data_IF_776629876970
#
_entry.id   IF_776629876970
#
_cell.length_a   1.000
_cell.length_b   1.000
_cell.length_c   1.000
_cell.angle_alpha   90.00
_cell.angle_beta   90.00
_cell.angle_gamma   90.00
#
_symmetry.space_group_name_H-M   'P 1'
#
loop_
_entity.id
_entity.type
_entity.pdbx_description
1 polymer ?
#
# COMPACT_ATOMS: atom_id res chain seq x y z
N UNK A 1 17.91 29.73 9.90
CA UNK A 1 16.79 29.35 10.61
C UNK A 1 16.87 27.93 10.68
N UNK A 2 16.85 26.99 11.99
CA UNK A 2 17.18 25.57 12.46
C UNK A 2 16.20 24.55 11.60
N UNK A 3 17.38 23.77 10.17
CA UNK A 3 16.46 23.00 9.76
C UNK A 3 15.99 21.92 10.60
N UNK A 4 14.48 21.77 11.21
CA UNK A 4 14.13 21.23 11.76
C UNK A 4 13.54 19.98 10.79
N UNK A 5 14.38 18.56 11.13
CA UNK A 5 13.40 17.68 10.39
C UNK A 5 12.22 17.87 10.65
N UNK A 6 11.08 17.88 9.53
CA UNK A 6 10.15 18.17 10.04
C UNK A 6 9.02 16.27 10.14
N UNK A 7 8.59 16.75 11.06
CA UNK A 7 8.18 15.26 11.44
C UNK A 7 7.57 14.17 10.74
N UNK A 8 7.85 13.07 10.17
CA UNK A 8 7.16 12.39 9.04
C UNK A 8 5.61 12.71 9.13
N UNK A 9 4.67 12.80 8.23
CA UNK A 9 3.27 11.86 7.67
C UNK A 9 3.37 10.31 8.26
N UNK A 10 2.66 10.21 9.12
CA UNK A 10 2.46 8.35 9.37
C UNK A 10 0.91 8.12 8.89
N UNK A 11 0.66 7.07 8.17
CA UNK A 11 -0.65 6.68 7.64
C UNK A 11 -0.89 5.58 8.18
N UNK A 12 -1.98 4.68 8.84
CA UNK A 12 -1.68 3.69 8.90
C UNK A 12 -3.08 3.24 8.28
N UNK A 13 -3.25 2.18 7.52
CA UNK A 13 -4.30 1.77 6.33
C UNK A 13 -4.21 0.56 7.44
N UNK A 14 -5.48 -0.63 7.45
CA UNK A 14 -5.96 -1.59 7.73
C UNK A 14 -6.68 -2.17 5.82
N UNK A 15 -6.40 -3.34 6.18
CA UNK A 15 -6.76 -4.31 4.75
C UNK A 15 -8.18 -4.77 5.24
N UNK A 16 -9.45 -4.15 4.23
CA UNK A 16 -10.91 -4.34 4.83
C UNK A 16 -10.77 -6.03 3.59
N UNK A 17 -10.38 -6.97 4.18
CA UNK A 17 -9.94 -8.58 3.10
C UNK A 17 -11.85 -8.98 3.31
N UNK A 18 -12.39 -9.13 3.03
CA UNK A 18 -13.34 -9.55 3.50
C UNK A 18 -13.92 -11.04 2.56
N UNK A 19 -12.02 -11.21 2.05
CA UNK A 19 -12.52 -12.53 1.62
C UNK A 19 -10.74 -13.84 2.07
N UNK A 20 -10.25 -13.37 3.29
CA UNK A 20 -9.90 -14.17 4.60
C UNK A 20 -10.26 -15.58 4.39
N UNK A 21 -11.17 -16.12 3.63
CA UNK A 21 -11.37 -17.85 4.29
C UNK A 21 -10.40 -18.48 4.10
N UNK A 22 -9.16 -18.53 4.42
CA UNK A 22 -8.53 -19.35 4.94
C UNK A 22 -8.71 -19.88 6.16
N UNK A 23 -9.90 -20.41 6.62
CA UNK A 23 -10.51 -20.65 7.56
C UNK A 23 -9.40 -22.26 8.09
N UNK A 24 -8.90 -21.78 9.06
CA UNK A 24 -8.57 -22.27 10.26
C UNK A 24 -8.42 -23.98 10.45
N UNK A 25 -7.44 -24.92 9.58
CA UNK A 25 -7.24 -26.17 9.87
C UNK A 25 -6.89 -26.40 11.03
N UNK A 26 -7.61 -26.58 12.05
CA UNK A 26 -7.45 -27.30 13.14
C UNK A 26 -8.65 -27.69 14.13
N UNK A 27 -9.43 -28.82 13.18
CA UNK A 27 -10.14 -29.63 14.46
C UNK A 27 -9.74 -30.91 14.76
N UNK A 28 -9.75 -31.64 15.83
CA UNK A 28 -9.04 -32.65 16.51
C UNK A 28 -9.32 -34.00 16.01
N UNK A 29 -8.46 -34.99 15.75
CA UNK A 29 -9.01 -36.46 16.29
C UNK A 29 -9.95 -36.90 15.97
N UNK A 30 -10.36 -38.39 15.58
CA UNK A 30 -10.41 -39.81 16.07
C UNK A 30 -11.03 -40.30 14.82
N UNK A 31 -10.13 -41.82 14.59
CA UNK A 31 -10.42 -43.20 13.96
C UNK A 31 -10.84 -43.26 12.75
N UNK A 32 -10.22 -43.64 11.76
CA UNK A 32 -9.89 -45.42 11.53
C UNK A 32 -8.83 -46.17 11.19
N UNK A 33 -8.10 -47.00 11.28
CA UNK A 33 -6.89 -47.82 10.93
C UNK A 33 -7.11 -47.98 9.05
N UNK A 34 -6.04 -48.46 8.77
CA UNK A 34 -6.14 -49.18 7.65
C UNK A 34 -5.77 -48.56 6.66
N UNK A 35 -5.60 -47.50 5.93
CA UNK A 35 -5.11 -46.71 4.79
C UNK A 35 -3.92 -45.93 4.89
N UNK A 36 -3.15 -46.08 5.42
CA UNK A 36 -1.80 -45.11 6.12
C UNK A 36 -0.87 -45.35 4.90
N UNK A 37 -0.70 -46.73 4.63
CA UNK A 37 0.28 -47.37 4.13
C UNK A 37 0.79 -46.93 2.34
N UNK A 38 -0.47 -46.83 1.83
CA UNK A 38 0.11 -46.20 0.56
C UNK A 38 -0.04 -45.00 -0.41
N UNK A 39 -0.29 -44.19 0.79
CA UNK A 39 0.09 -42.49 -0.01
C UNK A 39 1.32 -41.86 0.28
N UNK A 40 2.38 -42.63 0.96
CA UNK A 40 3.60 -42.48 1.23
C UNK A 40 5.08 -42.74 0.36
N UNK A 41 4.51 -43.11 -0.85
CA UNK A 41 5.45 -43.24 -1.63
C UNK A 41 5.18 -42.68 -3.29
N UNK A 42 4.29 -41.66 -3.24
CA UNK A 42 4.47 -40.83 -4.23
C UNK A 42 4.28 -39.48 -4.25
N UNK A 43 5.13 -38.72 -3.42
CA UNK A 43 5.38 -37.36 -3.11
C UNK A 43 7.10 -36.89 -3.23
N UNK A 44 7.62 -37.69 -4.03
CA UNK A 44 9.32 -37.29 -4.43
C UNK A 44 8.69 -36.62 -6.34
N UNK A 45 8.86 -35.85 -6.58
CA UNK A 45 9.12 -34.65 -7.97
C UNK A 45 7.38 -34.16 -8.40
N UNK A 46 7.78 -33.16 -8.57
CA UNK A 46 6.96 -31.99 -8.25
C UNK A 46 7.17 -30.87 -7.36
N UNK A 47 7.90 -30.32 -6.68
CA UNK A 47 8.15 -29.26 -7.25
C UNK A 47 7.22 -27.51 -6.80
N UNK A 48 8.87 -26.87 -6.20
CA UNK A 48 8.45 -25.52 -5.40
C UNK A 48 6.81 -25.30 -5.79
N UNK A 49 6.29 -25.11 -4.88
CA UNK A 49 4.68 -24.16 -4.97
C UNK A 49 5.04 -22.94 -4.86
N UNK A 50 4.97 -22.46 -6.59
CA UNK A 50 5.25 -20.50 -6.89
C UNK A 50 4.29 -20.05 -6.31
N UNK A 51 3.67 -20.21 -4.89
CA UNK A 51 2.36 -19.54 -4.48
C UNK A 51 3.01 -18.25 -3.28
N UNK A 52 4.16 -18.12 -2.66
CA UNK A 52 5.03 -17.45 -1.87
C UNK A 52 4.86 -16.21 -2.79
N UNK A 53 4.72 -15.64 -3.35
CA UNK A 53 4.70 -14.39 -4.21
C UNK A 53 3.17 -13.79 -3.79
N UNK A 54 2.99 -13.80 -2.29
CA UNK A 54 1.68 -13.12 -1.75
C UNK A 54 1.81 -11.45 -2.09
N UNK A 55 0.92 -10.80 -2.84
CA UNK A 55 1.52 -9.65 -3.64
C UNK A 55 1.02 -8.69 -2.19
N UNK A 56 2.03 -8.62 -1.28
CA UNK A 56 1.73 -7.73 0.17
C UNK A 56 0.67 -6.50 -0.01
N UNK A 57 0.43 -6.00 -0.87
CA UNK A 57 -0.03 -4.80 -1.35
C UNK A 57 -1.53 -5.04 -2.01
N UNK A 58 -2.12 -6.24 -2.32
CA UNK A 58 -3.21 -6.41 -2.42
C UNK A 58 -4.32 -6.78 -1.76
N UNK A 59 -4.96 -5.40 -1.46
CA UNK A 59 -6.57 -5.81 -1.01
C UNK A 59 -7.29 -4.33 -1.21
N UNK A 60 -8.16 -3.75 -0.43
CA UNK A 60 -8.55 -2.80 0.14
C UNK A 60 -8.93 -2.35 1.12
N UNK A 61 -7.90 -0.98 1.19
CA UNK A 61 -7.05 -0.37 2.33
C UNK A 61 -7.90 0.71 3.23
N UNK A 62 -8.47 0.36 3.80
CA UNK A 62 -8.95 1.65 4.61
C UNK A 62 -8.09 2.28 5.74
N UNK A 63 -8.18 3.88 5.83
CA UNK A 63 -7.35 4.61 6.65
C UNK A 63 -8.00 3.90 8.16
N UNK A 64 -7.42 3.51 9.29
CA UNK A 64 -7.20 3.46 10.55
C UNK A 64 -6.49 4.61 11.61
N UNK A 65 -5.69 4.81 10.96
CA UNK A 65 -5.32 6.03 12.34
C UNK A 65 -3.61 6.58 11.02
N UNK A 66 -3.78 8.21 11.46
CA UNK A 66 -3.58 9.17 10.47
C UNK A 66 -2.70 9.94 11.48
N UNK A 67 -1.76 10.48 11.34
CA UNK A 67 -0.40 10.99 12.40
C UNK A 67 0.57 11.99 11.80
N UNK A 68 0.45 13.69 11.87
CA UNK A 68 0.87 14.69 11.08
C UNK A 68 0.33 14.38 9.75
N UNK A 69 -0.81 14.43 9.49
CA UNK A 69 -1.20 14.70 7.76
C UNK A 69 -1.45 15.83 7.33
N UNK A 70 -1.71 17.11 8.68
CA UNK A 70 -2.23 18.53 7.93
C UNK A 70 -0.61 18.85 7.96
N UNK A 71 0.09 19.10 8.32
CA UNK A 71 1.18 19.30 8.44
C UNK A 71 2.36 19.15 6.63
N UNK A 72 2.20 17.87 6.31
CA UNK A 72 2.40 17.36 5.58
C UNK A 72 1.78 17.67 4.23
N UNK A 73 0.25 17.68 4.29
CA UNK A 73 -0.49 18.65 2.99
C UNK A 73 0.10 19.88 3.18
N UNK A 74 0.11 20.86 4.07
CA UNK A 74 0.89 22.03 4.22
C UNK A 74 2.61 22.20 3.63
N UNK A 75 3.10 21.24 3.77
CA UNK A 75 4.43 21.24 2.54
C UNK A 75 4.01 20.99 1.37
N UNK A 76 2.97 19.77 1.18
CA UNK A 76 2.44 19.60 -0.57
C UNK A 76 1.60 20.92 -1.10
N UNK A 77 2.05 22.21 -0.24
CA UNK A 77 1.22 23.39 -0.77
C UNK A 77 -0.04 23.50 -0.96
N UNK A 78 -1.25 22.55 -0.13
CA UNK A 78 -2.74 22.43 -0.10
C UNK A 78 -3.12 23.42 0.59
N UNK A 79 -3.85 24.25 -0.06
CA UNK A 79 -4.81 24.86 0.79
C UNK A 79 -5.82 24.45 1.64
N UNK A 80 -5.97 25.64 2.84
CA UNK A 80 -6.30 24.99 3.83
C UNK A 80 -8.09 24.97 4.50
N UNK A 81 -8.42 25.19 2.99
CA UNK A 81 -10.05 24.47 3.24
C UNK A 81 -10.09 23.10 2.48
N UNK A 82 -8.91 23.17 1.72
CA UNK A 82 -8.73 21.29 1.05
C UNK A 82 -8.18 20.57 2.20
N UNK A 83 -7.32 21.43 2.63
CA UNK A 83 -6.43 20.20 4.37
C UNK A 83 -7.75 20.32 5.33
N UNK A 84 -8.76 21.01 5.55
CA UNK A 84 -9.94 20.68 6.47
C UNK A 84 -10.66 19.25 6.07
N UNK A 85 -11.19 19.44 4.34
CA UNK A 85 -11.79 18.57 3.86
C UNK A 85 -11.10 17.02 3.78
N UNK A 86 -9.27 17.18 3.38
CA UNK A 86 -8.94 15.53 3.96
C UNK A 86 -8.56 14.77 5.19
N UNK A 87 -8.73 16.02 5.87
CA UNK A 87 -8.54 15.55 7.47
C UNK A 87 -10.00 14.68 7.80
N UNK A 88 -10.76 15.07 7.75
CA UNK A 88 -12.30 14.38 7.65
C UNK A 88 -11.96 13.23 6.85
N UNK A 89 -11.20 12.77 5.81
CA UNK A 89 -11.59 11.93 5.09
C UNK A 89 -11.48 10.62 5.00
N UNK A 90 -12.53 9.82 5.07
CA UNK A 90 -12.20 8.06 4.93
C UNK A 90 -11.76 7.31 4.07
N UNK A 91 -10.48 7.62 3.18
CA UNK A 91 -10.02 7.40 2.27
C UNK A 91 -9.96 5.70 2.16
N UNK A 92 -10.35 5.42 1.26
CA UNK A 92 -10.16 4.31 0.82
C UNK A 92 -9.38 3.41 -0.34
N UNK A 93 -8.27 2.83 -0.87
CA UNK A 93 -7.67 2.34 -1.61
C UNK A 93 -7.66 0.86 -1.85
N UNK A 94 -8.31 0.58 -2.90
CA UNK A 94 -7.97 -0.76 -3.51
C UNK A 94 -6.60 -0.67 -4.38
N UNK A 95 -5.80 -1.40 -3.84
CA UNK A 95 -4.51 -2.14 -4.91
C UNK A 95 -4.52 -3.25 -5.52
N UNK A 96 -3.88 -3.59 -6.52
CA UNK A 96 -4.53 -4.85 -7.42
C UNK A 96 -2.84 -4.57 -8.13
N UNK A 97 -2.02 -5.57 -8.09
CA UNK A 97 -0.48 -5.75 -8.42
C UNK A 97 -0.91 -7.09 -8.78
N UNK A 98 -0.12 -6.76 -10.28
CA UNK A 98 0.46 -7.66 -11.21
C UNK A 98 1.87 -8.03 -11.93
N UNK A 99 2.48 -9.11 -10.72
CA UNK A 99 4.03 -8.65 -10.77
C UNK A 99 4.68 -7.02 -10.72
N UNK A 100 5.02 -6.49 -11.93
CA UNK A 100 5.59 -5.23 -11.81
C UNK A 100 4.25 -3.94 -12.28
N UNK A 101 3.20 -4.45 -12.15
CA UNK A 101 1.71 -3.48 -12.30
C UNK A 101 1.35 -3.42 -11.63
N UNK A 102 0.77 -2.13 -11.20
CA UNK A 102 0.07 -1.60 -10.08
C UNK A 102 -0.73 -0.61 -11.05
N UNK A 103 -1.82 -1.23 -10.14
CA UNK A 103 -3.84 -0.20 -10.34
C UNK A 103 -4.10 -0.32 -8.84
N UNK A 104 -4.04 1.05 -8.78
CA UNK A 104 -4.44 1.77 -7.49
C UNK A 104 -5.48 2.73 -7.75
N UNK A 105 -6.58 2.44 -7.20
CA UNK A 105 -8.64 3.26 -7.00
C UNK A 105 -8.62 3.91 -5.49
N UNK A 106 -7.89 5.07 -5.57
CA UNK A 106 -8.43 6.11 -4.13
C UNK A 106 -9.77 6.65 -4.51
N UNK A 107 -10.21 6.30 -3.40
CA UNK A 107 -11.78 7.12 -3.19
C UNK A 107 -11.24 8.27 -2.14
N UNK A 108 -11.74 9.12 -2.24
CA UNK A 108 -11.77 10.34 -0.90
C UNK A 108 -12.79 11.14 -1.45
N UNK A 109 -13.34 11.67 -0.13
CA UNK A 109 -13.74 13.23 -0.80
C UNK A 109 -14.21 14.14 -1.83
N UNK A 110 -12.84 14.07 -2.20
CA UNK A 110 -12.52 14.27 -3.86
C UNK A 110 -12.74 13.96 -4.91
N UNK A 111 -13.48 12.49 -4.65
CA UNK A 111 -13.48 11.57 -6.01
C UNK A 111 -12.83 10.71 -5.81
N UNK A 112 -13.21 9.56 -6.84
CA UNK A 112 -12.52 8.75 -7.27
C UNK A 112 -11.43 8.57 -8.26
N UNK A 113 -10.79 8.45 -7.94
CA UNK A 113 -8.96 8.29 -9.05
C UNK A 113 -8.38 7.25 -8.72
N UNK A 114 -8.43 6.59 -10.35
CA UNK A 114 -7.10 5.46 -10.71
C UNK A 114 -6.29 5.86 -10.84
N UNK A 115 -5.08 5.31 -10.34
CA UNK A 115 -3.66 5.65 -11.25
C UNK A 115 -3.09 4.15 -11.39
N UNK A 116 -2.09 3.78 -12.65
CA UNK A 116 -1.65 2.96 -13.20
C UNK A 116 -0.29 2.92 -13.30
N UNK A 117 0.45 2.21 -12.65
CA UNK A 117 1.92 2.73 -12.82
C UNK A 117 2.49 1.31 -12.73
N UNK A 118 3.73 1.15 -13.26
CA UNK A 118 5.11 0.04 -13.01
C UNK A 118 6.56 0.50 -12.45
N UNK A 119 6.61 -0.41 -11.86
CA UNK A 119 7.90 -0.78 -10.84
C UNK A 119 9.15 -0.10 -11.69
N UNK A 120 9.68 1.33 -11.40
CA UNK A 120 10.73 1.69 -12.04
C UNK A 120 10.59 2.72 -13.11
N UNK A 121 9.09 3.07 -13.44
CA UNK A 121 8.78 3.88 -14.21
C UNK A 121 8.37 4.99 -13.88
N UNK A 122 8.98 5.79 -14.74
CA UNK A 122 8.22 7.60 -14.29
C UNK A 122 7.29 7.29 -14.50
N UNK A 123 6.03 8.01 -14.09
CA UNK A 123 4.94 8.07 -13.92
C UNK A 123 4.21 9.67 -13.58
N UNK A 124 3.09 10.26 -14.28
CA UNK A 124 2.65 11.88 -13.65
C UNK A 124 1.52 10.96 -12.88
N UNK A 125 1.56 11.99 -11.91
CA UNK A 125 0.27 12.38 -11.11
C UNK A 125 -0.45 13.71 -10.85
N UNK A 126 -1.62 13.83 -10.74
CA UNK A 126 -2.20 15.47 -10.25
C UNK A 126 -2.43 15.02 -8.62
N UNK A 127 -2.31 16.06 -7.89
CA UNK A 127 -2.40 16.46 -6.30
C UNK A 127 -4.03 17.06 -6.98
N UNK A 128 -4.34 17.20 -5.25
CA UNK A 128 -5.69 17.40 -5.05
C UNK A 128 -6.01 19.27 -5.52
N UNK A 129 -4.73 20.03 -5.16
CA UNK A 129 -5.03 21.32 -5.72
C UNK A 129 -4.42 21.97 -7.21
N UNK A 130 -4.50 20.67 -7.78
CA UNK A 130 -4.07 20.49 -9.56
C UNK A 130 -2.83 20.81 -10.21
N UNK A 131 -2.05 20.71 -8.97
CA UNK A 131 -0.43 20.43 -9.18
C UNK A 131 -0.03 18.96 -9.59
N UNK A 132 0.70 18.99 -10.83
CA UNK A 132 1.12 18.20 -11.09
C UNK A 132 2.33 17.47 -10.60
N UNK A 133 2.55 15.94 -10.46
CA UNK A 133 3.67 15.39 -9.80
C UNK A 133 4.30 14.49 -11.03
N UNK A 134 5.47 14.33 -10.62
CA UNK A 134 6.33 13.37 -11.57
C UNK A 134 7.18 12.37 -10.47
N UNK A 135 7.13 11.16 -10.46
CA UNK A 135 7.66 10.01 -10.19
C UNK A 135 7.92 9.04 -10.16
N UNK A 136 8.71 8.25 -9.35
CA UNK A 136 8.85 6.61 -9.81
C UNK A 136 8.14 6.26 -8.32
N UNK A 137 7.84 4.30 -8.39
CA UNK A 137 7.81 3.82 -7.57
C UNK A 137 8.65 2.50 -7.55
N UNK A 138 9.59 2.12 -6.72
CA UNK A 138 10.70 1.51 -6.65
C UNK A 138 10.34 0.05 -5.63
N UNK A 139 10.10 -1.09 -5.63
CA UNK A 139 10.26 -2.24 -4.15
C UNK A 139 11.63 -2.74 -4.34
N UNK A 140 11.67 -1.48 -2.53
CA UNK A 140 12.74 -2.22 -2.05
C UNK A 140 12.97 -3.81 -1.15
N UNK A 141 11.94 -4.36 -0.83
CA UNK A 141 11.73 -4.98 -0.10
C UNK A 141 10.04 -6.30 -0.62
N UNK A 142 10.03 -7.24 -0.81
CA UNK A 142 8.57 -7.76 -0.80
C UNK A 142 7.28 -7.37 -0.27
N UNK A 143 7.95 -6.60 0.95
CA UNK A 143 6.50 -6.01 1.40
C UNK A 143 7.02 -4.16 1.48
N UNK A 144 8.20 -3.75 0.99
CA UNK A 144 8.35 -2.30 0.97
C UNK A 144 8.93 -1.48 -0.32
N UNK A 145 7.56 -0.58 -0.80
CA UNK A 145 8.18 0.34 -1.94
C UNK A 145 8.48 1.75 -1.10
N UNK A 146 9.35 2.25 -2.32
CA UNK A 146 9.44 3.50 -1.89
C UNK A 146 9.30 4.35 -3.01
N UNK A 147 8.94 5.32 -3.12
CA UNK A 147 8.00 6.33 -4.25
C UNK A 147 8.87 7.67 -3.76
N UNK A 148 9.63 8.26 -5.22
CA UNK A 148 10.04 9.65 -5.39
C UNK A 148 9.65 10.28 -6.09
N UNK A 149 9.25 11.68 -5.70
CA UNK A 149 8.35 12.46 -6.12
C UNK A 149 8.43 13.94 -6.27
N UNK A 150 8.25 14.69 -7.49
CA UNK A 150 9.05 16.19 -7.66
C UNK A 150 7.54 16.70 -7.99
N UNK A 151 7.30 17.36 -7.67
CA UNK A 151 6.07 18.38 -8.07
C UNK A 151 6.49 19.87 -8.84
N UNK A 152 5.56 19.63 -9.65
CA UNK A 152 6.17 20.59 -11.37
C UNK A 152 4.61 21.82 -10.86
N UNK A 153 5.49 22.84 -10.85
CA UNK A 153 6.85 23.41 -11.33
C UNK A 153 7.51 23.84 -10.57
N UNK A 154 6.85 24.33 -9.41
CA UNK A 154 7.56 24.41 -8.06
C UNK A 154 9.34 23.59 -8.02
N UNK A 155 9.09 22.22 -8.17
CA UNK A 155 10.58 21.83 -8.14
C UNK A 155 10.92 21.03 -6.90
N UNK A 156 10.02 21.01 -6.15
CA UNK A 156 9.70 20.58 -4.44
C UNK A 156 9.86 19.01 -4.48
N UNK A 157 10.82 18.24 -3.88
CA UNK A 157 10.99 16.79 -3.29
C UNK A 157 10.09 15.89 -3.01
N UNK A 158 9.59 15.43 -2.66
CA UNK A 158 9.30 14.40 -1.46
C UNK A 158 9.29 12.75 -1.77
N UNK A 159 9.49 12.08 -0.51
CA UNK A 159 9.07 10.34 -0.41
C UNK A 159 7.90 9.54 -0.14
N UNK A 160 7.40 8.86 -0.73
CA UNK A 160 6.19 8.23 0.14
C UNK A 160 7.20 6.43 -0.07
N UNK A 161 6.74 6.59 1.48
CA UNK A 161 7.31 4.83 1.82
C UNK A 161 5.84 4.06 2.35
N UNK A 162 5.63 2.87 1.43
CA UNK A 162 4.66 1.87 1.73
C UNK A 162 5.17 0.76 2.51
N UNK A 163 4.80 0.48 3.64
CA UNK A 163 5.30 -0.76 4.13
C UNK A 163 4.04 -1.68 4.87
N UNK A 164 4.01 -2.98 4.27
CA UNK A 164 2.77 -3.82 4.68
C UNK A 164 3.06 -4.88 5.17
N UNK A 165 2.20 -5.27 6.46
CA UNK A 165 2.13 -6.27 7.49
C UNK A 165 1.38 -6.61 7.88
N UNK A 166 1.20 -7.95 7.10
CA UNK A 166 0.03 -8.96 7.18
C UNK A 166 -1.31 -7.89 7.09
N UNK A 167 -1.72 -7.75 7.87
CA UNK A 167 -3.34 -7.00 7.72
C UNK A 167 -2.96 -5.47 7.77
N UNK A 168 -2.23 -4.98 8.49
CA UNK A 168 -1.63 -3.47 7.73
C UNK A 168 -0.38 -3.05 7.10
N UNK A 169 -0.81 -1.59 6.54
CA UNK A 169 -0.40 -1.07 5.62
C UNK A 169 0.61 0.69 5.81
N UNK A 170 1.25 0.46 6.51
CA UNK A 170 2.20 1.76 6.96
C UNK A 170 2.38 2.73 5.84
N UNK A 171 2.02 3.69 5.45
CA UNK A 171 2.29 5.02 4.67
C UNK A 171 3.35 5.72 5.32
N UNK A 172 4.49 6.56 5.05
CA UNK A 172 4.76 7.19 5.49
C UNK A 172 5.58 8.35 4.74
N UNK A 173 4.89 9.66 4.57
CA UNK A 173 5.40 10.82 3.65
C UNK A 173 6.56 11.61 4.48
N UNK A 174 7.35 12.18 3.51
CA UNK A 174 8.45 12.70 4.32
C UNK A 174 8.52 13.95 2.54
N UNK A 175 8.35 15.50 3.31
CA UNK A 175 8.87 16.52 2.35
C UNK A 175 9.63 17.06 2.53
N UNK A 176 10.89 17.49 1.49
CA UNK A 176 12.05 18.12 1.51
C UNK A 176 11.45 19.88 1.70
#
# INVERSE_FOLDING_TARGET
MPKGTREPWINRVRCDNLHTEIRCARRFTSSHSSLQKKQQQLRSLVGSNTNDLAMAFDGVWQVSENHNFEAFLIVLGIPANQRKLAMDDNLEMEIKQQGNKFTVVEKSCFGTKSSEWSLDEEFENTLANGSQVKGTFSLIKSNRLEGHFKILPDGKDFIIIREAEGDKLEQVGKGE
#
